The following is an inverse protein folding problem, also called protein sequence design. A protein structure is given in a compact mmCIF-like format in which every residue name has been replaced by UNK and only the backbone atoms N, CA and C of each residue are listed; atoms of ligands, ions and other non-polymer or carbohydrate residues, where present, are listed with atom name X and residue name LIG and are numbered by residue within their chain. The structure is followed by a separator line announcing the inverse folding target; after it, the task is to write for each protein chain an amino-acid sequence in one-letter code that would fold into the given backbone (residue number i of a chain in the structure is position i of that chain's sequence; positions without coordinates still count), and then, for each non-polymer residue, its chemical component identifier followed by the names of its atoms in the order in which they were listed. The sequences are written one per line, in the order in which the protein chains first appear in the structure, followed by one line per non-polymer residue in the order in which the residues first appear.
data_IF_926820308005
#
_entry.id   IF_926820308005
#
_cell.length_a   1.000
_cell.length_b   1.000
_cell.length_c   1.000
_cell.angle_alpha   90.00
_cell.angle_beta   90.00
_cell.angle_gamma   90.00
#
_symmetry.space_group_name_H-M   'P 1'
#
loop_
_entity.id
_entity.type
_entity.pdbx_description
1 polymer ?
#
# COMPACT_ATOMS: atom_id res chain seq x y z
N UNK A 1 6.72 19.18 16.06
CA UNK A 1 7.71 17.96 16.05
C UNK A 1 8.20 17.20 14.40
N UNK A 2 6.90 17.07 13.63
CA UNK A 2 7.66 16.49 12.48
C UNK A 2 9.17 16.87 11.79
N UNK A 3 9.29 18.37 11.90
CA UNK A 3 10.80 19.00 11.07
C UNK A 3 11.88 18.54 11.40
N UNK A 4 12.03 18.09 12.63
CA UNK A 4 12.97 17.55 13.20
C UNK A 4 13.37 15.87 12.89
N UNK A 5 12.50 15.54 12.79
CA UNK A 5 12.40 13.97 12.53
C UNK A 5 12.63 13.36 10.71
N UNK A 6 12.35 14.28 10.35
CA UNK A 6 12.62 14.40 8.24
C UNK A 6 14.18 14.46 8.42
N UNK A 7 14.32 15.52 9.58
CA UNK A 7 16.04 16.57 8.87
C UNK A 7 16.76 14.84 9.60
N UNK A 8 16.45 14.32 10.88
CA UNK A 8 17.25 13.39 11.30
C UNK A 8 17.68 11.93 10.22
N UNK A 9 16.37 11.77 9.77
CA UNK A 9 16.10 10.68 8.51
C UNK A 9 17.31 11.22 7.37
N UNK A 10 16.89 12.06 6.91
CA UNK A 10 17.63 12.72 5.76
C UNK A 10 19.23 12.64 5.79
N UNK A 11 19.77 13.15 7.23
CA UNK A 11 20.99 12.84 7.38
C UNK A 11 21.55 11.85 7.64
N UNK A 12 20.64 10.91 8.22
CA UNK A 12 21.57 9.07 8.28
C UNK A 12 21.45 8.23 6.96
N UNK A 13 20.18 9.18 5.94
CA UNK A 13 20.06 8.65 4.76
C UNK A 13 21.46 8.92 3.35
N UNK A 14 22.57 9.66 4.45
CA UNK A 14 23.82 10.25 3.41
C UNK A 14 23.69 11.49 3.07
N UNK A 15 22.01 12.41 3.66
CA UNK A 15 22.27 13.76 2.57
C UNK A 15 23.14 14.66 3.28
N UNK A 16 23.88 15.67 2.58
CA UNK A 16 24.44 16.67 3.46
C UNK A 16 23.55 17.87 3.72
N UNK A 17 24.22 18.27 4.90
CA UNK A 17 23.52 19.23 5.70
C UNK A 17 23.27 20.54 4.64
N UNK A 18 24.26 21.19 3.80
CA UNK A 18 23.63 22.36 3.39
C UNK A 18 22.41 21.90 2.35
N UNK A 19 22.60 20.80 1.72
CA UNK A 19 20.96 20.70 0.50
C UNK A 19 19.66 20.29 1.47
N UNK A 20 19.76 20.11 2.90
CA UNK A 20 18.86 19.32 3.91
C UNK A 20 17.78 20.52 4.01
N UNK A 21 17.98 21.85 4.26
CA UNK A 21 17.08 22.54 4.44
C UNK A 21 16.34 23.34 3.29
N UNK A 22 17.08 23.30 1.95
CA UNK A 22 15.97 23.47 1.12
C UNK A 22 15.64 22.83 0.55
N UNK A 23 15.76 20.81 0.80
CA UNK A 23 15.12 20.00 0.39
C UNK A 23 13.45 19.89 1.28
N UNK A 24 14.04 20.29 2.94
CA UNK A 24 12.63 19.99 3.86
C UNK A 24 12.16 21.43 3.21
N UNK A 25 12.44 22.39 2.88
CA UNK A 25 11.49 23.63 2.78
C UNK A 25 10.50 23.16 1.47
N UNK A 26 11.29 22.78 0.20
CA UNK A 26 10.34 22.04 -0.83
C UNK A 26 9.35 21.23 -1.18
N UNK A 27 9.76 20.07 0.27
CA UNK A 27 9.31 18.88 0.42
C UNK A 27 8.18 19.01 1.93
N UNK A 28 8.27 19.61 2.31
CA UNK A 28 7.69 20.04 3.72
C UNK A 28 5.85 20.41 3.62
N UNK A 29 5.45 21.26 2.54
CA UNK A 29 4.78 21.22 2.57
C UNK A 29 3.91 20.05 1.61
N UNK A 30 4.37 19.82 1.03
CA UNK A 30 4.41 18.52 -0.10
C UNK A 30 4.07 16.82 0.91
N UNK A 31 5.09 16.74 1.86
CA UNK A 31 4.70 16.28 3.09
C UNK A 31 3.63 16.66 3.71
N UNK A 32 3.58 17.44 4.14
CA UNK A 32 2.60 17.95 5.15
C UNK A 32 1.24 17.42 4.42
N UNK A 33 0.53 18.10 3.13
CA UNK A 33 0.07 17.55 2.43
C UNK A 33 -0.66 16.10 2.45
N UNK A 34 0.04 15.32 2.16
CA UNK A 34 0.25 13.85 1.90
C UNK A 34 -0.52 13.31 3.42
N UNK A 35 0.28 14.16 4.55
CA UNK A 35 0.05 13.56 6.12
C UNK A 35 -1.42 14.07 6.26
N UNK A 36 -1.41 15.25 5.77
CA UNK A 36 -3.06 15.23 6.20
C UNK A 36 -4.15 14.77 5.54
N UNK A 37 -4.07 14.38 4.12
CA UNK A 37 -4.98 13.49 3.44
C UNK A 37 -4.89 12.24 4.12
N UNK A 38 -3.65 11.56 4.69
CA UNK A 38 -3.83 10.14 5.31
C UNK A 38 -4.46 10.23 6.55
N UNK A 39 -4.20 11.32 7.43
CA UNK A 39 -4.95 11.40 8.71
C UNK A 39 -6.69 11.87 8.15
N UNK A 40 -6.98 12.33 6.98
CA UNK A 40 -8.65 12.28 7.10
C UNK A 40 -8.48 10.99 6.45
N UNK A 41 -8.02 10.65 5.62
CA UNK A 41 -8.19 9.51 5.18
C UNK A 41 -9.04 8.77 6.32
N UNK A 42 -7.98 8.05 7.19
CA UNK A 42 -8.03 7.27 8.09
C UNK A 42 -9.61 7.21 8.85
N UNK A 43 -9.60 9.29 9.29
CA UNK A 43 -11.20 9.48 9.79
C UNK A 43 -11.80 9.15 9.75
N UNK A 44 -11.81 9.40 7.62
CA UNK A 44 -13.33 8.90 6.85
C UNK A 44 -13.27 7.15 6.96
N UNK A 45 -12.51 6.55 6.86
CA UNK A 45 -12.42 5.04 7.09
C UNK A 45 -12.91 4.54 8.50
N UNK A 46 -13.22 5.22 9.68
CA UNK A 46 -14.03 5.30 10.94
C UNK A 46 -12.33 4.54 11.93
N UNK A 47 -11.35 4.32 11.43
CA UNK A 47 -10.06 4.08 12.07
C UNK A 47 -9.46 4.65 13.15
N UNK A 48 -10.24 5.82 13.44
CA UNK A 48 -10.34 6.49 14.65
C UNK A 48 -10.81 5.67 16.17
N UNK A 49 -12.01 5.50 15.29
CA UNK A 49 -13.50 4.63 16.00
C UNK A 49 -13.45 2.95 16.21
N UNK A 50 -12.97 2.12 15.21
CA UNK A 50 -12.61 1.00 15.53
C UNK A 50 -10.65 0.53 15.56
N UNK A 51 -11.07 -0.35 16.34
CA UNK A 51 -9.89 -1.11 17.16
C UNK A 51 -9.24 -1.94 15.34
N UNK A 52 -8.63 -1.84 14.43
CA UNK A 52 -8.46 -2.48 13.26
C UNK A 52 -7.38 -1.35 12.86
N UNK A 53 -6.48 -1.72 12.01
CA UNK A 53 -5.37 -1.41 10.88
C UNK A 53 -5.89 -1.14 9.55
N UNK A 54 -5.74 -0.84 8.93
CA UNK A 54 -5.87 -0.71 7.02
C UNK A 54 -4.88 -0.37 6.40
N UNK A 55 -4.59 -1.81 5.55
CA UNK A 55 -3.28 -1.71 4.79
C UNK A 55 -3.39 -1.91 3.05
N UNK A 56 -2.84 -1.21 2.78
CA UNK A 56 -2.98 -1.28 1.27
C UNK A 56 -2.36 -2.89 0.85
N UNK A 57 -2.88 -3.28 -0.33
CA UNK A 57 -2.05 -4.76 -0.75
C UNK A 57 -1.85 -4.48 -2.32
N UNK A 58 -0.03 -4.28 -2.28
CA UNK A 58 0.67 -4.26 -3.59
C UNK A 58 1.32 -5.47 -3.98
N UNK A 59 0.75 -6.00 -5.38
CA UNK A 59 1.24 -7.37 -6.56
C UNK A 59 2.59 -6.91 -6.71
N UNK A 60 3.62 -7.22 -6.63
CA UNK A 60 4.96 -7.15 -7.34
C UNK A 60 5.23 -7.61 -9.08
N UNK A 61 5.26 -6.83 -9.50
CA UNK A 61 5.94 -7.38 -10.87
C UNK A 61 6.32 -8.55 -10.62
N UNK A 62 5.74 -9.71 -11.92
CA UNK A 62 6.54 -11.00 -11.71
C UNK A 62 5.91 -12.03 -10.29
N UNK A 63 5.19 -11.75 -9.90
CA UNK A 63 3.90 -12.68 -9.19
C UNK A 63 3.28 -13.40 -9.75
N UNK A 64 2.66 -14.75 -9.82
CA UNK A 64 1.77 -15.61 -10.47
C UNK A 64 0.18 -14.91 -10.23
N UNK A 65 -0.27 -14.60 -10.88
CA UNK A 65 -1.51 -13.87 -11.00
C UNK A 65 -2.57 -14.92 -10.42
N UNK A 66 -3.33 -14.96 -9.33
CA UNK A 66 -4.17 -15.78 -8.43
C UNK A 66 -5.56 -14.90 -8.95
N UNK A 67 -7.05 -15.32 -9.10
CA UNK A 67 -7.84 -14.51 -9.07
C UNK A 67 -8.94 -14.75 -8.22
N UNK A 68 -8.06 -15.73 -6.97
CA UNK A 68 -8.83 -16.07 -5.63
C UNK A 68 -8.36 -14.61 -4.87
N UNK A 69 -7.50 -13.82 -4.94
CA UNK A 69 -6.87 -12.59 -4.44
C UNK A 69 -6.42 -11.89 -5.05
N UNK A 70 -6.74 -11.71 -6.45
CA UNK A 70 -6.37 -10.62 -7.64
C UNK A 70 -7.59 -10.07 -8.86
N UNK A 71 -7.97 -9.08 -9.48
CA UNK A 71 -8.18 -8.77 -9.91
C UNK A 71 -7.72 -8.73 -11.87
N UNK A 72 -7.72 -9.17 -12.68
CA UNK A 72 -7.17 -8.85 -13.78
C UNK A 72 -8.02 -7.48 -14.73
N UNK A 73 -7.05 -6.37 -14.81
CA UNK A 73 -7.26 -5.26 -15.21
C UNK A 73 -8.24 -5.30 -16.67
N UNK A 74 -7.80 -6.30 -17.56
CA UNK A 74 -8.04 -6.58 -18.83
C UNK A 74 -9.48 -7.70 -18.89
N UNK A 75 -9.44 -8.41 -17.59
CA UNK A 75 -10.95 -9.29 -17.72
C UNK A 75 -11.99 -8.77 -18.38
N UNK A 76 -12.01 -10.05 -19.56
CA UNK A 76 -13.54 -9.65 -21.05
C UNK A 76 -12.13 -9.61 -22.16
N UNK A 77 -11.11 -8.73 -22.39
CA UNK A 77 -10.71 -8.32 -23.27
C UNK A 77 -10.30 -9.74 -24.34
N UNK A 78 -10.04 -10.50 -23.97
CA UNK A 78 -9.48 -12.05 -24.51
C UNK A 78 -8.81 -12.96 -23.92
N UNK A 79 -9.71 -13.95 -23.43
CA UNK A 79 -9.00 -14.86 -22.53
C UNK A 79 -8.71 -16.08 -23.65
N UNK A 80 -7.95 -15.46 -24.14
CA UNK A 80 -6.74 -16.48 -24.81
C UNK A 80 -5.12 -16.31 -25.16
N UNK A 81 -4.69 -17.29 -24.28
CA UNK A 81 -3.18 -17.21 -23.93
C UNK A 81 -2.93 -17.56 -22.89
N UNK A 82 -2.53 -18.74 -22.90
CA UNK A 82 -2.27 -20.33 -21.87
C UNK A 82 -0.39 -19.58 -21.40
N UNK A 83 -0.16 -18.42 -21.71
CA UNK A 83 1.29 -18.24 -21.77
C UNK A 83 2.11 -17.08 -20.50
N UNK A 84 1.43 -16.51 -19.98
CA UNK A 84 2.05 -15.65 -18.85
C UNK A 84 0.91 -15.29 -18.08
N UNK A 85 0.35 -16.07 -16.93
CA UNK A 85 -0.41 -15.78 -16.03
C UNK A 85 0.55 -14.71 -15.04
N UNK A 86 1.74 -14.09 -15.52
CA UNK A 86 2.60 -13.31 -14.08
C UNK A 86 1.92 -11.49 -14.16
N UNK A 87 2.02 -11.65 -13.30
CA UNK A 87 1.57 -9.90 -13.10
C UNK A 87 3.04 -8.94 -13.97
N UNK A 88 2.54 -8.19 -14.72
CA UNK A 88 2.94 -6.83 -15.17
C UNK A 88 3.74 -5.21 -14.37
N UNK A 89 2.16 -4.94 -13.50
CA UNK A 89 2.16 -4.47 -12.47
C UNK A 89 0.83 -4.48 -11.60
N UNK A 90 0.71 -3.59 -10.36
CA UNK A 90 -0.27 -3.51 -9.76
C UNK A 90 -1.28 -2.19 -10.55
N UNK A 91 -1.99 -2.13 -11.06
CA UNK A 91 -3.15 -1.19 -11.41
C UNK A 91 -3.73 -0.32 -10.61
N UNK A 92 -4.33 -0.96 -9.84
CA UNK A 92 -4.62 -0.39 -8.87
C UNK A 92 -4.64 -1.21 -7.21
N UNK A 93 -4.35 -0.39 -5.84
CA UNK A 93 -4.44 -1.23 -4.94
C UNK A 93 -5.57 -1.84 -4.24
N UNK A 94 -5.17 -3.08 -3.60
CA UNK A 94 -5.89 -3.48 -2.63
C UNK A 94 -5.99 -2.95 -1.15
N UNK A 95 -7.56 -3.42 -0.62
CA UNK A 95 -6.94 -2.68 0.69
C UNK A 95 -7.71 -4.07 2.10
N UNK A 96 -7.01 -4.25 3.01
CA UNK A 96 -7.44 -5.10 4.09
C UNK A 96 -7.23 -4.58 5.54
N UNK A 97 -8.32 -5.00 5.72
CA UNK A 97 -8.73 -4.33 7.13
C UNK A 97 -7.73 -5.90 8.34
N UNK A 98 -7.09 -5.28 9.18
CA UNK A 98 -6.30 -6.13 10.18
C UNK A 98 -7.06 -5.86 11.78
N UNK A 99 -7.64 -6.46 12.34
CA UNK A 99 -7.78 -6.54 13.65
C UNK A 99 -7.45 -7.39 14.71
N UNK A 100 -6.45 -6.91 15.93
CA UNK A 100 -6.80 -7.89 16.78
C UNK A 100 -7.52 -8.15 17.65
N UNK A 101 -7.19 -9.74 17.61
CA UNK A 101 -8.58 -10.50 18.36
C UNK A 101 -7.71 -11.05 19.39
N UNK A 102 -8.03 -9.98 20.56
CA UNK A 102 -7.86 -11.19 22.28
C UNK A 102 -9.03 -12.36 22.16
N UNK A 103 -8.08 -13.31 21.82
CA UNK A 103 -8.52 -14.35 22.92
C UNK A 103 -8.14 -14.80 24.50
N UNK A 104 -8.91 -14.83 24.98
CA UNK A 104 -9.21 -15.15 26.70
C UNK A 104 -7.37 -15.98 27.00
N UNK A 105 -6.44 -15.97 27.17
CA UNK A 105 -5.35 -16.56 27.74
C UNK A 105 -4.37 -17.47 27.01
N UNK A 106 -4.51 -16.67 26.18
CA UNK A 106 -3.41 -16.98 24.82
C UNK A 106 -2.28 -15.51 24.62
N UNK A 107 -1.01 -16.20 24.94
CA UNK A 107 0.25 -15.22 24.79
C UNK A 107 0.15 -14.59 22.95
N UNK A 108 -0.37 -15.28 22.10
CA UNK A 108 -0.21 -15.03 20.94
C UNK A 108 -1.48 -14.29 20.64
N UNK A 109 -0.74 -12.85 20.24
CA UNK A 109 -2.24 -11.95 19.65
C UNK A 109 -2.09 -12.76 18.07
N UNK A 110 -3.51 -13.27 17.94
CA UNK A 110 -3.99 -13.23 16.57
C UNK A 110 -4.86 -11.96 16.01
N UNK A 111 -4.03 -12.00 14.68
CA UNK A 111 -4.76 -10.80 13.48
C UNK A 111 -5.99 -11.52 12.50
N UNK A 112 -6.99 -10.98 12.44
CA UNK A 112 -8.09 -11.07 11.55
C UNK A 112 -7.65 -9.94 10.33
N UNK A 113 -7.86 -11.16 9.70
CA UNK A 113 -7.45 -9.92 8.12
C UNK A 113 -9.11 -10.30 7.18
N UNK A 114 -9.01 -9.17 6.63
CA UNK A 114 -10.09 -8.98 6.04
C UNK A 114 -10.04 -8.58 4.55
N UNK A 115 -9.87 -8.61 3.31
CA UNK A 115 -9.57 -8.44 2.06
C UNK A 115 -10.97 -7.62 1.85
N UNK A 116 -10.83 -6.32 1.84
CA UNK A 116 -11.87 -5.72 1.63
C UNK A 116 -12.37 -5.04 0.10
N UNK A 117 -10.83 -4.88 -0.89
CA UNK A 117 -10.52 -4.60 -2.28
C UNK A 117 -9.71 -5.34 -2.99
N UNK A 118 -9.97 -6.76 -3.32
CA UNK A 118 -8.17 -6.85 -4.25
C UNK A 118 -7.53 -6.00 -4.70
N UNK A 119 -6.25 -6.28 -4.98
CA UNK A 119 -5.74 -5.00 -5.82
C UNK A 119 -6.09 -6.08 -7.03
N UNK A 120 -5.83 -5.16 -8.13
CA UNK A 120 -6.26 -4.74 -9.49
C UNK A 120 -4.87 -4.56 -10.58
N UNK A 121 -4.60 -5.60 -11.20
CA UNK A 121 -3.18 -5.93 -11.96
C UNK A 121 -3.29 -5.84 -13.22
N UNK A 122 -2.47 -5.94 -13.95
CA UNK A 122 -1.83 -6.05 -15.30
C UNK A 122 -1.33 -7.40 -15.78
N UNK A 123 -1.36 -7.85 -16.31
CA UNK A 123 -0.87 -9.42 -16.55
C UNK A 123 0.39 -9.15 -17.51
N UNK A 124 1.22 -9.64 -17.74
CA UNK A 124 2.26 -9.51 -18.97
C UNK A 124 1.78 -10.09 -20.56
N UNK A 125 0.72 -10.79 -20.13
CA UNK A 125 0.06 -11.22 -21.44
C UNK A 125 -1.03 -9.84 -22.35
N UNK A 126 -1.20 -8.82 -21.53
CA UNK A 126 -1.63 -7.56 -22.27
C UNK A 126 -0.58 -6.94 -22.58
N UNK A 127 0.76 -7.10 -22.81
CA UNK A 127 1.67 -6.09 -23.83
C UNK A 127 2.19 -7.27 -24.86
N UNK A 128 1.62 -8.22 -25.01
CA UNK A 128 1.85 -9.45 -25.98
C UNK A 128 1.03 -10.00 -26.90
N UNK A 129 -0.16 -8.89 -27.46
CA UNK A 129 -0.76 -9.00 -28.18
C UNK A 129 -0.63 -8.52 -29.91
#
# INVERSE_FOLDING_TARGET
MFVSDVRNLLLVAGSSTMQIDSLISRTRDNFRAVVDAAIKLRAAIGEDVISCDFETILIHPGDAFDAASMVDAFEGANAAGVNSKNVLCTSGLGLRRCKKVKMDGDANAQWEVTVLQKPQVVLQSAISQ
#
